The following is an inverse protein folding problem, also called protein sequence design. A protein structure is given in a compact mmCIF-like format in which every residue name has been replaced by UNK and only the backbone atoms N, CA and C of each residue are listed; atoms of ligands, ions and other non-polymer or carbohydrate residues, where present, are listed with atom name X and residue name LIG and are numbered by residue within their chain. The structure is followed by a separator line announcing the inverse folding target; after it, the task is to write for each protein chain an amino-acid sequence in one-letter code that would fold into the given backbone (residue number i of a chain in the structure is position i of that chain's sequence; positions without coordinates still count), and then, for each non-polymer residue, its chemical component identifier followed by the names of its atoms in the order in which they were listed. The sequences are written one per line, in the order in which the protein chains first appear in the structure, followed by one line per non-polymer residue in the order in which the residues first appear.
data_IF_452122701032
#
_entry.id   IF_452122701032
#
_cell.length_a   1.000
_cell.length_b   1.000
_cell.length_c   1.000
_cell.angle_alpha   90.00
_cell.angle_beta   90.00
_cell.angle_gamma   90.00
#
_symmetry.space_group_name_H-M   'P 1'
#
loop_
_entity.id
_entity.type
_entity.pdbx_description
1 polymer ?
#
# COMPACT_ATOMS: atom_id res chain seq x y z
N UNK A 1 -5.05 -1.13 14.50
CA UNK A 1 -4.89 -1.56 12.92
C UNK A 1 -3.91 -1.45 12.24
N UNK A 2 -3.65 -1.73 11.57
CA UNK A 2 -2.30 -1.82 10.84
C UNK A 2 -1.96 -1.49 9.22
N UNK A 3 -1.08 -1.05 9.32
CA UNK A 3 -1.04 -0.34 7.67
C UNK A 3 0.79 -0.86 7.36
N UNK A 4 0.33 -1.55 5.64
CA UNK A 4 1.44 -2.08 5.25
C UNK A 4 2.10 -0.83 4.19
N UNK A 5 3.45 -0.38 4.09
CA UNK A 5 4.01 0.49 3.51
C UNK A 5 5.62 -0.36 3.14
N UNK A 6 5.16 -0.38 1.53
CA UNK A 6 5.85 -1.53 0.52
C UNK A 6 6.62 -0.41 -0.32
N UNK A 7 8.08 -0.36 -0.06
CA UNK A 7 9.20 0.37 -0.95
C UNK A 7 10.54 0.10 -0.88
N UNK A 8 11.36 0.13 -2.05
CA UNK A 8 12.83 -0.52 -1.86
C UNK A 8 14.09 0.74 -1.56
N UNK A 9 12.95 1.78 -1.25
CA UNK A 9 14.09 2.90 -1.36
C UNK A 9 13.63 3.12 0.76
N UNK A 10 14.22 3.25 1.49
CA UNK A 10 14.59 3.25 2.48
C UNK A 10 14.21 4.91 3.15
N UNK A 11 14.93 5.67 2.24
CA UNK A 11 14.40 7.31 2.39
C UNK A 11 12.91 7.41 2.23
N UNK A 12 12.10 6.67 1.13
CA UNK A 12 10.69 6.81 1.05
C UNK A 12 9.47 6.43 2.19
N UNK A 13 10.27 5.53 2.77
CA UNK A 13 9.43 4.36 3.89
C UNK A 13 9.40 5.04 4.82
N UNK A 14 10.39 6.57 5.42
CA UNK A 14 10.90 6.91 6.35
C UNK A 14 9.48 8.39 6.34
N UNK A 15 9.91 8.45 5.24
CA UNK A 15 9.33 10.25 4.91
C UNK A 15 7.86 9.97 5.01
N UNK A 16 6.83 8.44 4.10
CA UNK A 16 5.79 7.99 4.23
C UNK A 16 5.15 7.61 5.67
N UNK A 17 6.28 7.19 5.96
CA UNK A 17 5.88 6.73 8.03
C UNK A 17 5.80 7.87 8.53
N UNK A 18 6.26 9.02 8.17
CA UNK A 18 5.92 10.11 9.40
C UNK A 18 5.14 10.93 8.90
N UNK A 19 4.30 10.85 7.33
CA UNK A 19 3.19 11.22 7.31
C UNK A 19 1.87 10.73 7.73
N UNK A 20 2.05 9.42 8.31
CA UNK A 20 0.70 8.70 8.69
C UNK A 20 1.17 8.10 10.03
N UNK A 21 1.95 9.32 10.63
CA UNK A 21 2.51 8.31 11.92
C UNK A 21 1.00 7.97 13.07
N UNK A 22 0.80 9.46 12.86
CA UNK A 22 -0.31 10.36 13.49
C UNK A 22 -1.86 9.59 13.40
N UNK A 23 -2.02 8.89 12.45
CA UNK A 23 -3.12 8.58 11.86
C UNK A 23 -3.63 7.42 12.77
N UNK A 24 -2.94 6.64 13.43
CA UNK A 24 -3.64 5.57 14.78
C UNK A 24 -3.82 4.68 14.45
N UNK A 25 -2.51 4.29 13.14
CA UNK A 25 -2.38 2.60 12.89
C UNK A 25 -1.12 2.40 13.42
N UNK A 26 -0.82 1.10 13.42
CA UNK A 26 0.77 0.45 13.40
C UNK A 26 1.52 0.22 11.87
N UNK A 27 2.56 0.86 11.62
CA UNK A 27 3.08 1.05 10.23
C UNK A 27 3.96 -0.19 10.02
N UNK A 28 3.93 -0.78 9.00
CA UNK A 28 4.90 -2.07 9.13
C UNK A 28 5.46 -1.58 7.73
N UNK A 29 6.78 -1.48 7.92
CA UNK A 29 7.47 -1.44 6.41
C UNK A 29 8.29 -2.15 5.81
N UNK A 30 8.51 -2.48 4.40
CA UNK A 30 8.87 -3.67 3.95
C UNK A 30 9.73 -3.31 2.87
N UNK A 31 10.79 -3.67 1.97
CA UNK A 31 11.54 -3.37 1.25
C UNK A 31 11.05 -4.19 -0.53
N UNK A 32 10.69 -4.67 -0.32
CA UNK A 32 10.19 -5.83 -1.07
C UNK A 32 8.82 -6.55 -1.29
N UNK A 33 8.47 -6.55 -2.79
CA UNK A 33 7.09 -7.54 -2.79
C UNK A 33 7.00 -8.59 -2.36
N UNK A 34 7.89 -9.51 -2.12
CA UNK A 34 8.49 -11.00 -1.65
C UNK A 34 7.91 -10.35 0.41
N UNK A 35 8.36 -9.80 0.89
CA UNK A 35 8.38 -9.71 1.95
C UNK A 35 6.86 -9.06 2.20
N UNK A 36 6.28 -8.14 1.38
CA UNK A 36 4.78 -7.65 1.52
C UNK A 36 4.15 -8.97 1.51
N UNK A 37 4.27 -9.76 0.75
CA UNK A 37 3.38 -10.93 0.58
C UNK A 37 3.73 -12.06 2.06
N UNK A 38 4.74 -11.93 2.97
CA UNK A 38 5.01 -12.76 4.19
C UNK A 38 4.08 -12.12 4.78
N UNK A 39 4.33 -10.65 5.26
CA UNK A 39 3.10 -9.86 5.67
C UNK A 39 1.69 -9.82 5.78
N UNK A 40 1.19 -9.94 4.86
CA UNK A 40 -0.02 -9.95 4.68
C UNK A 40 -0.54 -11.68 4.97
N UNK A 41 -0.01 -12.62 4.89
CA UNK A 41 -0.17 -13.88 5.23
C UNK A 41 -0.13 -13.75 7.21
N UNK A 42 0.64 -13.00 7.65
CA UNK A 42 0.82 -12.99 9.39
C UNK A 42 -0.33 -12.04 9.69
N UNK A 43 -0.77 -11.10 9.22
CA UNK A 43 -1.65 -10.41 9.63
C UNK A 43 -2.81 -9.05 8.72
N UNK A 44 -3.82 -8.61 9.12
CA UNK A 44 -5.15 -8.03 8.21
C UNK A 44 -4.12 -7.10 8.40
N UNK A 45 -4.32 -6.17 7.29
CA UNK A 45 -3.67 -4.70 6.93
C UNK A 45 -5.34 -3.81 6.50
N UNK A 46 -5.55 -2.62 7.45
CA UNK A 46 -6.59 -1.26 6.73
C UNK A 46 -5.93 -1.26 5.35
N UNK A 47 -5.17 -0.74 4.86
CA UNK A 47 -4.49 -0.45 3.77
C UNK A 47 -3.00 -1.03 3.58
N UNK A 48 -2.88 -1.19 2.11
CA UNK A 48 -1.38 -0.91 1.67
C UNK A 48 -0.91 -0.11 0.78
N UNK A 49 0.14 0.42 0.81
CA UNK A 49 0.63 1.84 0.21
C UNK A 49 1.52 1.30 -0.59
N UNK A 50 1.69 1.01 -1.75
CA UNK A 50 2.51 0.28 -2.31
C UNK A 50 3.15 0.76 -3.78
N UNK A 51 4.56 0.89 -3.48
CA UNK A 51 5.32 1.51 -4.75
C UNK A 51 5.26 0.32 -5.81
N UNK A 52 5.40 1.05 -7.48
CA UNK A 52 5.06 -0.04 -8.52
C UNK A 52 6.34 -0.40 -8.69
N UNK A 53 7.39 0.68 -8.70
CA UNK A 53 8.44 0.20 -9.36
C UNK A 53 9.60 -0.17 -8.41
N UNK A 54 10.01 -1.60 -8.06
CA UNK A 54 11.02 -2.59 -7.01
C UNK A 54 11.62 -3.61 -8.15
N UNK A 55 12.67 -4.14 -7.61
CA UNK A 55 13.80 -4.88 -8.02
C UNK A 55 12.82 -6.40 -7.93
N UNK A 56 13.22 -7.26 -8.01
CA UNK A 56 12.13 -8.36 -8.32
C UNK A 56 10.87 -8.66 -8.51
N UNK A 57 9.50 -9.17 -7.99
CA UNK A 57 8.37 -8.60 -8.06
C UNK A 57 8.12 -7.14 -7.95
N UNK A 58 7.48 -6.04 -9.13
CA UNK A 58 7.06 -5.12 -8.86
C UNK A 58 5.76 -4.87 -8.34
N UNK A 59 5.31 -3.72 -8.19
CA UNK A 59 3.78 -3.31 -7.39
C UNK A 59 2.64 -4.07 -7.92
N UNK A 60 2.40 -3.74 -9.25
CA UNK A 60 1.31 -4.74 -9.70
C UNK A 60 1.55 -6.31 -9.83
N UNK A 61 2.53 -6.55 -9.86
CA UNK A 61 2.54 -8.56 -9.47
C UNK A 61 2.82 -8.91 -7.93
N UNK A 62 3.17 -7.92 -7.38
CA UNK A 62 2.88 -8.12 -5.74
C UNK A 62 1.50 -7.91 -5.38
N UNK A 63 0.66 -6.68 -5.74
CA UNK A 63 -0.73 -6.57 -5.92
C UNK A 63 -1.42 -7.77 -6.31
N UNK A 64 -1.07 -8.40 -7.78
CA UNK A 64 -1.89 -9.63 -8.30
C UNK A 64 -1.88 -10.96 -7.28
N UNK A 65 -0.56 -10.94 -6.77
CA UNK A 65 -0.42 -12.30 -6.11
C UNK A 65 -1.09 -11.82 -4.49
N UNK A 66 -1.04 -10.43 -4.07
CA UNK A 66 -2.09 -10.51 -2.67
C UNK A 66 -3.75 -10.62 -3.15
N UNK A 67 -3.92 -10.04 -4.27
CA UNK A 67 -5.70 -10.26 -5.02
C UNK A 67 -5.49 -12.04 -4.68
N UNK A 68 -4.85 -12.60 -5.16
CA UNK A 68 -5.23 -13.88 -5.19
C UNK A 68 -5.53 -15.12 -4.33
N UNK A 69 -5.08 -14.41 -3.32
CA UNK A 69 -5.63 -15.10 -1.86
C UNK A 69 -6.63 -14.21 -1.14
N UNK A 70 -7.29 -15.63 -0.65
CA UNK A 70 -9.29 -15.25 -0.64
C UNK A 70 -9.13 -13.93 0.38
N UNK A 71 -8.35 -14.50 1.65
CA UNK A 71 -8.12 -13.09 2.79
C UNK A 71 -8.00 -11.88 2.72
N UNK A 72 -7.29 -11.27 1.13
CA UNK A 72 -6.67 -10.42 0.82
C UNK A 72 -7.44 -9.73 -0.42
N UNK A 73 -8.41 -10.42 -0.94
CA UNK A 73 -9.07 -10.13 -2.27
C UNK A 73 -8.85 -8.62 -2.18
N UNK A 74 -9.61 -8.12 -1.16
CA UNK A 74 -10.54 -7.29 -1.05
C UNK A 74 -9.94 -6.14 -0.40
N UNK A 75 -8.42 -5.85 0.13
CA UNK A 75 -7.63 -5.21 1.16
C UNK A 75 -7.79 -3.96 0.15
N UNK A 76 -8.01 -2.88 0.81
CA UNK A 76 -7.65 -1.51 0.21
C UNK A 76 -5.72 -1.65 -0.66
N UNK A 77 -5.76 -1.47 -1.80
CA UNK A 77 -4.46 -0.83 -1.68
C UNK A 77 -3.87 0.34 -2.78
N UNK A 78 -3.29 1.19 -2.24
CA UNK A 78 -3.23 2.45 -2.44
C UNK A 78 -1.58 2.42 -3.56
N UNK A 79 -1.60 2.32 -4.92
CA UNK A 79 -0.26 2.16 -5.42
C UNK A 79 0.64 3.36 -5.79
N UNK A 80 1.73 4.05 -5.38
CA UNK A 80 2.85 4.98 -5.28
C UNK A 80 3.30 5.31 -6.84
N UNK A 81 2.60 5.78 -7.38
CA UNK A 81 3.36 5.62 -9.05
C UNK A 81 3.67 6.77 -9.46
N UNK A 82 4.98 6.62 -9.98
CA UNK A 82 5.45 7.87 -11.33
C UNK A 82 4.70 7.73 -12.12
N UNK A 83 5.16 9.26 -12.87
CA UNK A 83 4.44 9.71 -14.31
C UNK A 83 4.47 8.67 -15.43
N UNK A 84 3.61 8.09 -15.92
CA UNK A 84 3.45 7.22 -16.83
C UNK A 84 3.49 5.49 -16.49
N UNK A 85 3.47 5.27 -15.53
CA UNK A 85 3.41 4.05 -14.71
C UNK A 85 1.95 3.06 -14.61
N UNK A 86 1.01 4.07 -15.21
CA UNK A 86 -0.33 3.67 -15.03
C UNK A 86 -0.25 1.93 -16.06
N UNK A 87 -1.05 0.93 -15.48
CA UNK A 87 -1.40 -0.20 -16.26
C UNK A 87 -3.02 -0.63 -16.25
N UNK A 88 -3.84 -0.71 -17.18
CA UNK A 88 -5.03 -0.84 -17.02
C UNK A 88 -5.15 -2.22 -16.14
N UNK A 89 -4.17 -3.63 -16.12
CA UNK A 89 -4.65 -4.68 -15.51
C UNK A 89 -4.49 -4.39 -13.82
N UNK A 90 -3.80 -3.25 -13.31
CA UNK A 90 -3.42 -3.24 -12.01
C UNK A 90 -4.81 -2.31 -11.07
N UNK A 91 -5.77 -2.18 -12.12
CA UNK A 91 -6.73 -1.45 -11.31
C UNK A 91 -7.92 -2.48 -11.07
N UNK A 92 -8.64 -2.44 -10.07
CA UNK A 92 -10.08 -2.88 -9.70
C UNK A 92 -10.98 -1.87 -8.77
N UNK A 93 -11.76 -2.54 -8.28
CA UNK A 93 -12.71 -2.07 -7.25
C UNK A 93 -11.54 -0.92 -5.28
N UNK A 94 -11.28 -1.92 -5.57
CA UNK A 94 -10.23 -1.62 -4.20
C UNK A 94 -8.58 -0.93 -4.44
N UNK A 95 -8.51 -0.85 -5.76
CA UNK A 95 -7.35 -0.19 -6.13
C UNK A 95 -7.36 1.29 -5.96
N UNK A 96 -6.46 2.06 -5.65
CA UNK A 96 -6.12 3.53 -6.37
C UNK A 96 -4.81 3.58 -6.41
N UNK A 97 -5.04 5.18 -7.03
CA UNK A 97 -3.16 5.92 -7.72
C UNK A 97 -3.41 6.85 -7.09
N UNK A 98 -1.68 6.90 -6.73
CA UNK A 98 -1.43 8.47 -6.03
C UNK A 98 -0.44 9.07 -7.10
N UNK A 99 -0.08 9.91 -7.61
CA UNK A 99 1.45 10.32 -8.04
C UNK A 99 2.17 10.40 -6.65
N UNK A 100 3.25 9.92 -7.27
CA UNK A 100 4.88 10.73 -6.89
C UNK A 100 5.25 11.87 -7.58
N UNK A 101 6.02 13.03 -6.61
CA UNK A 101 5.98 12.83 -5.12
C UNK A 101 4.62 13.36 -4.08
N UNK A 102 4.60 12.19 -3.35
CA UNK A 102 3.42 12.35 -2.41
C UNK A 102 3.12 13.28 -1.69
N UNK A 103 1.99 13.87 -2.02
CA UNK A 103 1.14 14.95 -1.50
C UNK A 103 0.36 14.41 -0.10
N UNK A 104 0.93 15.09 0.90
CA UNK A 104 0.32 14.89 2.19
C UNK A 104 -1.14 15.15 2.15
N UNK A 105 -1.40 16.21 1.44
CA UNK A 105 -2.72 16.42 1.48
C UNK A 105 -4.32 15.64 0.82
N UNK A 106 -3.22 14.94 0.18
CA UNK A 106 -3.88 13.65 -0.88
C UNK A 106 -4.32 12.23 -0.49
N UNK A 107 -2.68 12.19 0.12
CA UNK A 107 -2.72 10.95 1.17
C UNK A 107 -3.16 10.38 2.11
N UNK A 108 -3.44 12.02 3.31
CA UNK A 108 -3.21 11.21 4.24
C UNK A 108 -5.17 11.19 4.36
N UNK A 109 -6.10 11.75 4.01
CA UNK A 109 -7.57 11.71 3.87
C UNK A 109 -7.79 10.33 3.77
N UNK A 110 -7.19 9.47 2.31
CA UNK A 110 -6.93 8.40 1.73
C UNK A 110 -6.65 7.03 2.53
N UNK A 111 -6.09 7.29 3.36
CA UNK A 111 -5.41 6.16 4.78
C UNK A 111 -6.69 6.22 5.53
N UNK A 112 -6.55 7.99 5.87
CA UNK A 112 -7.84 7.97 7.01
C UNK A 112 -9.37 7.00 6.74
N UNK A 113 -9.65 7.64 5.34
CA UNK A 113 -10.67 6.50 5.38
C UNK A 113 -10.57 5.43 5.26
N UNK A 114 -9.67 4.48 4.70
CA UNK A 114 -9.78 2.80 5.04
C UNK A 114 -9.26 2.65 6.55
N UNK A 115 -8.54 3.35 7.31
CA UNK A 115 -8.50 3.14 8.55
C UNK A 115 -9.91 3.20 9.68
N UNK A 116 -10.75 4.10 8.78
CA UNK A 116 -12.16 4.31 9.58
C UNK A 116 -12.99 3.36 8.94
N UNK A 117 -13.24 2.87 8.27
CA UNK A 117 -13.36 1.84 7.06
C UNK A 117 -13.06 0.89 7.91
N UNK A 118 -12.38 0.55 8.36
CA UNK A 118 -12.02 -1.05 8.66
C UNK A 118 -12.42 -1.12 10.33
N UNK A 119 -12.61 -0.22 10.82
CA UNK A 119 -12.73 -0.41 12.23
C UNK A 119 -14.00 -0.44 12.28
N UNK A 120 -15.57 -0.55 11.17
CA UNK A 120 -16.44 -0.86 11.32
C UNK A 120 -17.04 -2.26 10.99
N UNK A 121 -16.00 -3.05 10.06
CA UNK A 121 -16.37 -4.38 10.67
C UNK A 121 -16.17 -5.21 11.25
#
# INVERSE_FOLDING_TARGET
MDLLLVDDEPKNLLALSALLEDLGARIHCVSSGEDALRQVLRREFAAILLDIRMPGIDGFETAAAIRSLERTRRVPIIFLSAQGDRRADGRDAFSEFILKPVDPDVIRPRVAVHLASFKKH
#
